data_IF_716787450433
#
_entry.id   IF_716787450433
#
_cell.length_a   1.000
_cell.length_b   1.000
_cell.length_c   1.000
_cell.angle_alpha   90.00
_cell.angle_beta   90.00
_cell.angle_gamma   90.00
#
_symmetry.space_group_name_H-M   'P 1'
#
loop_
_entity.id
_entity.type
_entity.pdbx_description
1 polymer ?
#
# COMPACT_ATOMS: atom_id res chain seq x y z
N UNK A 1 41.14 5.79 -8.46
CA UNK A 1 40.47 4.86 -9.31
C UNK A 1 39.31 4.96 -8.64
N UNK A 2 39.27 4.83 -7.15
CA UNK A 2 38.13 4.67 -6.36
C UNK A 2 37.11 5.63 -6.21
N UNK A 3 37.40 6.67 -6.47
CA UNK A 3 36.73 7.89 -6.74
C UNK A 3 35.26 7.77 -7.32
N UNK A 4 35.66 7.14 -8.74
CA UNK A 4 34.85 7.01 -9.10
C UNK A 4 33.20 6.33 -8.61
N UNK A 5 33.75 5.13 -8.39
CA UNK A 5 32.79 4.26 -7.93
C UNK A 5 31.86 4.62 -6.54
N UNK A 6 32.52 5.75 -5.96
CA UNK A 6 31.81 6.67 -4.53
C UNK A 6 30.70 7.39 -5.67
N UNK A 7 31.25 7.93 -6.56
CA UNK A 7 29.97 9.01 -7.38
C UNK A 7 29.26 8.26 -7.71
N UNK A 8 28.93 7.76 -8.27
CA UNK A 8 27.97 6.03 -8.71
C UNK A 8 26.82 5.91 -7.82
N UNK A 9 27.53 5.34 -6.73
CA UNK A 9 26.45 5.20 -5.41
C UNK A 9 25.93 6.19 -5.06
N UNK A 10 26.07 7.61 -5.13
CA UNK A 10 25.28 8.57 -4.60
C UNK A 10 24.23 8.73 -5.01
N UNK A 11 24.12 8.69 -6.82
CA UNK A 11 23.09 8.75 -7.28
C UNK A 11 21.40 8.17 -7.16
N UNK A 12 21.80 6.59 -6.76
CA UNK A 12 21.10 5.30 -6.94
C UNK A 12 20.47 6.39 -5.14
N UNK A 13 20.76 6.11 -4.36
CA UNK A 13 20.57 6.48 -2.86
C UNK A 13 19.32 7.27 -2.82
N UNK A 14 19.58 8.38 -3.67
CA UNK A 14 18.56 10.00 -3.54
C UNK A 14 17.14 9.27 -3.81
N UNK A 15 17.28 8.60 -5.24
CA UNK A 15 16.30 7.97 -5.96
C UNK A 15 15.58 6.81 -4.84
N UNK A 16 15.86 5.83 -4.38
CA UNK A 16 15.22 5.13 -3.48
C UNK A 16 15.09 5.43 -1.88
N UNK A 17 15.00 7.03 -1.73
CA UNK A 17 15.10 7.58 -0.73
C UNK A 17 13.30 7.58 -0.76
N UNK A 18 12.93 7.97 -1.68
CA UNK A 18 11.69 7.89 -1.64
C UNK A 18 10.17 6.66 -1.50
N UNK A 19 10.69 6.25 -0.55
CA UNK A 19 9.93 5.58 0.21
C UNK A 19 8.66 5.27 0.14
N UNK A 20 8.45 4.05 -0.40
CA UNK A 20 6.64 3.87 -0.89
C UNK A 20 5.83 3.05 -0.19
N UNK A 21 5.14 3.03 0.49
CA UNK A 21 4.39 1.85 1.05
C UNK A 21 4.00 0.82 0.68
N UNK A 22 4.18 -0.07 1.09
CA UNK A 22 3.90 -1.25 0.63
C UNK A 22 3.51 -2.55 1.28
N UNK A 23 2.60 -3.33 1.05
CA UNK A 23 1.66 -4.64 1.58
C UNK A 23 2.06 -5.85 0.42
N UNK A 24 2.43 -6.71 1.47
CA UNK A 24 2.53 -8.00 0.93
C UNK A 24 1.07 -8.96 1.56
N UNK A 25 0.43 -9.88 0.30
CA UNK A 25 -0.66 -10.31 0.84
C UNK A 25 -0.72 -11.95 0.64
N UNK A 26 -1.15 -12.78 0.87
CA UNK A 26 -0.75 -14.45 0.80
C UNK A 26 -1.92 -15.01 1.00
N UNK A 27 -2.18 -16.13 -0.30
CA UNK A 27 -3.53 -17.15 -0.13
C UNK A 27 -3.20 -18.61 -0.49
N UNK A 28 -3.16 -19.16 -0.10
CA UNK A 28 -3.14 -20.51 -0.44
C UNK A 28 -4.17 -20.91 -1.54
N UNK A 29 -3.59 -21.70 -2.52
CA UNK A 29 -4.35 -21.75 -3.43
C UNK A 29 -5.48 -23.42 -2.87
N UNK A 30 -5.09 -25.04 -2.57
CA UNK A 30 -5.77 -25.60 -2.90
C UNK A 30 -7.12 -25.48 -1.25
N UNK A 31 -7.08 -24.26 -0.67
CA UNK A 31 -8.22 -24.20 0.18
C UNK A 31 -9.43 -23.24 -0.46
N UNK A 32 -8.53 -23.04 -1.80
CA UNK A 32 -9.41 -21.70 -2.46
C UNK A 32 -11.17 -22.89 -2.58
N UNK A 33 -12.32 -22.03 -2.72
CA UNK A 33 -13.70 -23.16 -3.07
C UNK A 33 -13.99 -23.12 -4.49
N UNK A 34 -13.05 -24.07 -4.86
CA UNK A 34 -13.22 -24.52 -6.61
C UNK A 34 -12.38 -26.20 -6.53
N UNK A 35 -13.14 -27.07 -7.59
CA UNK A 35 -12.69 -28.12 -7.60
C UNK A 35 -11.50 -28.49 -8.94
N UNK A 36 -11.92 -26.94 -9.62
CA UNK A 36 -11.19 -26.84 -11.07
C UNK A 36 -9.56 -26.26 -10.61
N UNK A 37 -8.50 -26.39 -10.60
CA UNK A 37 -7.21 -26.49 -10.63
C UNK A 37 -7.06 -24.53 -10.64
N UNK A 38 -7.09 -24.32 -12.43
CA UNK A 38 -6.59 -23.26 -12.64
C UNK A 38 -7.38 -22.36 -11.81
N UNK A 39 -8.52 -22.54 -11.51
CA UNK A 39 -9.85 -21.79 -10.91
C UNK A 39 -9.33 -21.33 -9.75
N UNK A 40 -8.58 -22.75 -8.90
CA UNK A 40 -8.03 -22.44 -7.52
C UNK A 40 -6.61 -21.17 -7.96
N UNK A 41 -6.16 -21.09 -8.96
CA UNK A 41 -5.00 -20.17 -8.50
C UNK A 41 -5.66 -19.09 -8.60
N UNK A 42 -6.84 -19.11 -9.46
CA UNK A 42 -7.56 -17.34 -9.66
C UNK A 42 -7.96 -16.99 -8.64
N UNK A 43 -8.68 -17.86 -7.59
CA UNK A 43 -9.11 -17.75 -6.56
C UNK A 43 -8.24 -16.99 -5.99
N UNK A 44 -7.04 -17.86 -5.76
CA UNK A 44 -6.03 -17.21 -4.83
C UNK A 44 -5.07 -15.88 -5.43
N UNK A 45 -5.02 -15.62 -6.62
CA UNK A 45 -4.29 -14.77 -6.72
C UNK A 45 -5.07 -13.34 -6.53
N UNK A 46 -6.57 -13.65 -6.69
CA UNK A 46 -7.68 -12.62 -5.87
C UNK A 46 -7.28 -12.75 -4.65
N UNK A 47 -7.50 -13.59 -3.69
CA UNK A 47 -7.75 -13.41 -2.31
C UNK A 47 -6.22 -13.06 -1.78
N UNK A 48 -4.99 -13.09 -2.51
CA UNK A 48 -3.74 -12.84 -2.09
C UNK A 48 -3.52 -10.98 -2.12
N UNK A 49 -4.67 -10.63 -3.48
CA UNK A 49 -4.39 -9.23 -3.48
C UNK A 49 -4.73 -8.65 -2.50
N UNK A 50 -6.06 -9.29 -1.61
CA UNK A 50 -7.27 -8.89 -1.24
C UNK A 50 -6.42 -8.70 0.39
N UNK A 51 -5.63 -9.52 0.61
CA UNK A 51 -4.60 -9.72 1.67
C UNK A 51 -3.83 -8.61 1.98
N UNK A 52 -3.22 -8.06 0.10
CA UNK A 52 -2.27 -7.31 0.58
C UNK A 52 -3.00 -6.08 0.68
N UNK A 53 -4.17 -5.41 0.32
CA UNK A 53 -4.85 -4.18 0.12
C UNK A 53 -5.60 -4.44 1.93
N UNK A 54 -5.66 -5.22 2.88
CA UNK A 54 -5.79 -4.91 4.22
C UNK A 54 -4.68 -4.81 4.38
N UNK A 55 -3.51 -5.04 4.41
CA UNK A 55 -2.10 -4.86 4.91
C UNK A 55 -1.97 -3.23 4.62
N UNK A 56 -1.85 -2.99 4.00
CA UNK A 56 -1.81 -1.90 2.96
C UNK A 56 -2.80 -0.65 3.50
N UNK A 57 -4.02 -1.00 3.67
CA UNK A 57 -5.06 -0.24 4.45
C UNK A 57 -4.33 -0.29 5.96
N UNK A 58 -4.28 -0.68 6.84
CA UNK A 58 -3.72 -0.59 8.06
C UNK A 58 -2.20 0.04 8.08
N UNK A 59 -1.60 -0.06 7.14
CA UNK A 59 -0.32 0.91 7.10
C UNK A 59 -1.20 2.62 6.92
N UNK A 60 -1.76 2.75 5.88
CA UNK A 60 -2.23 3.70 5.48
C UNK A 60 -3.05 4.42 6.72
N UNK A 61 -3.75 3.51 6.94
CA UNK A 61 -4.65 4.62 8.50
C UNK A 61 -3.90 4.72 10.03
N UNK A 62 -2.72 4.03 9.59
CA UNK A 62 -1.20 4.09 11.19
C UNK A 62 -0.70 5.46 10.36
N UNK A 63 -0.86 5.96 9.23
CA UNK A 63 -0.10 7.10 9.41
C UNK A 63 -0.15 8.81 9.93
N UNK A 64 0.51 9.26 10.48
CA UNK A 64 0.33 10.38 11.20
C UNK A 64 0.01 11.73 10.25
N UNK A 65 -1.13 12.17 10.27
CA UNK A 65 -1.70 13.54 9.66
C UNK A 65 -0.90 14.98 10.57
N UNK A 66 -0.60 14.55 11.78
CA UNK A 66 -0.15 15.74 12.75
C UNK A 66 0.36 15.02 13.91
N UNK A 67 1.29 15.61 14.51
CA UNK A 67 1.75 15.22 15.89
C UNK A 67 0.74 14.03 17.25
N UNK A 68 -0.61 14.23 16.99
CA UNK A 68 -1.26 13.54 17.53
C UNK A 68 -2.56 13.08 16.65
N UNK A 69 -2.61 13.19 15.50
CA UNK A 69 -3.74 12.79 14.86
C UNK A 69 -3.37 11.78 13.65
N UNK A 70 -4.33 10.66 13.37
CA UNK A 70 -3.64 9.77 12.58
C UNK A 70 -4.91 9.85 11.43
N UNK A 71 -4.71 9.34 10.28
CA UNK A 71 -5.50 8.90 9.05
C UNK A 71 -6.90 7.97 9.84
N UNK A 72 -6.69 7.21 10.37
CA UNK A 72 -7.98 6.55 11.23
C UNK A 72 -8.71 6.92 12.03
N UNK A 73 -7.97 8.12 13.00
CA UNK A 73 -8.63 9.35 14.08
C UNK A 73 -9.60 10.67 12.71
N UNK A 74 -9.11 10.95 12.22
CA UNK A 74 -9.77 11.75 11.04
C UNK A 74 -10.71 10.73 10.20
N UNK A 75 -10.53 9.74 9.50
CA UNK A 75 -11.47 9.36 8.93
C UNK A 75 -12.71 8.65 10.05
N UNK A 76 -12.71 8.71 11.16
CA UNK A 76 -13.75 8.21 12.19
C UNK A 76 -14.95 9.64 12.42
N UNK A 77 -14.02 10.51 11.76
CA UNK A 77 -14.80 11.92 12.29
C UNK A 77 -15.41 12.77 10.76
N UNK A 78 -14.62 12.12 9.88
CA UNK A 78 -15.28 12.64 7.99
C UNK A 78 -15.62 11.61 7.19
N UNK A 79 -16.70 11.48 7.08
CA UNK A 79 -17.02 10.80 6.29
C UNK A 79 -16.38 10.88 4.65
N UNK A 80 -16.10 12.04 4.68
CA UNK A 80 -15.46 12.58 3.11
C UNK A 80 -14.21 12.33 2.66
N UNK A 81 -13.18 12.48 3.87
CA UNK A 81 -11.96 12.42 3.96
C UNK A 81 -12.05 10.53 3.93
N UNK A 82 -12.84 9.80 4.80
CA UNK A 82 -12.46 8.27 4.65
C UNK A 82 -12.71 8.09 3.52
N UNK A 83 -13.81 8.50 2.57
CA UNK A 83 -13.87 8.25 1.16
C UNK A 83 -12.41 8.24 0.45
N UNK A 84 -11.74 9.74 0.61
CA UNK A 84 -10.55 9.74 -0.07
C UNK A 84 -9.56 9.02 -0.24
N UNK A 85 -9.74 8.80 1.23
CA UNK A 85 -8.06 7.63 1.46
C UNK A 85 -8.96 6.22 0.95
N UNK A 86 -9.59 6.05 1.03
CA UNK A 86 -10.49 4.52 0.07
C UNK A 86 -10.17 4.56 -1.26
N UNK A 87 -10.54 5.49 -1.74
CA UNK A 87 -9.80 6.23 -2.91
C UNK A 87 -8.40 5.57 -3.68
N UNK A 88 -7.72 6.35 -2.58
CA UNK A 88 -6.09 6.34 -2.58
C UNK A 88 -6.00 4.80 -2.24
N UNK A 89 -6.36 4.57 -1.19
CA UNK A 89 -5.66 2.94 -1.06
C UNK A 89 -6.20 2.04 -2.59
N UNK A 90 -7.30 1.90 -3.31
CA UNK A 90 -7.81 1.46 -4.68
C UNK A 90 -6.69 2.00 -5.32
N UNK A 91 -6.68 3.02 -5.43
CA UNK A 91 -5.17 3.33 -6.53
C UNK A 91 -3.28 2.81 -6.70
N UNK A 92 -3.98 1.75 -5.50
CA UNK A 92 -2.18 1.48 -4.91
C UNK A 92 -1.92 0.46 -6.35
N UNK A 93 -0.25 0.44 -6.55
CA UNK A 93 -0.11 -0.06 -8.28
C UNK A 93 0.40 -2.05 -7.23
N UNK A 94 -0.11 -2.79 -8.46
CA UNK A 94 0.65 -4.00 -8.10
C UNK A 94 1.97 -4.23 -8.64
N UNK A 95 2.76 -4.20 -7.76
CA UNK A 95 4.24 -4.49 -7.74
C UNK A 95 4.36 -5.59 -8.82
N UNK A 96 3.96 -6.81 -7.85
CA UNK A 96 3.76 -8.28 -8.19
C UNK A 96 2.81 -9.17 -7.99
N UNK A 97 2.52 -10.13 -8.36
CA UNK A 97 1.93 -11.57 -8.31
C UNK A 97 3.22 -12.64 -9.18
N UNK A 98 2.96 -13.60 -7.95
CA UNK A 98 3.84 -14.57 -8.34
C UNK A 98 3.53 -15.66 -6.86
N UNK A 99 3.83 -16.83 -7.47
CA UNK A 99 3.92 -17.84 -6.58
C UNK A 99 5.13 -18.21 -6.11
N UNK A 100 4.82 -18.40 -4.75
CA UNK A 100 5.79 -18.59 -3.29
C UNK A 100 5.79 -20.37 -3.03
N UNK A 101 6.39 -20.70 -3.32
CA UNK A 101 6.62 -22.20 -3.40
C UNK A 101 5.09 -23.37 -4.09
N UNK A 102 4.60 -24.22 -3.71
CA UNK A 102 4.11 -25.27 -4.59
C UNK A 102 2.03 -24.68 -4.55
N UNK A 103 1.81 -24.20 -2.97
CA UNK A 103 0.58 -23.95 -2.98
C UNK A 103 0.14 -22.53 -2.72
N UNK A 104 0.93 -21.87 -2.94
CA UNK A 104 1.06 -19.90 -2.26
C UNK A 104 0.82 -18.86 -3.77
N UNK A 105 -0.32 -17.84 -3.57
CA UNK A 105 0.37 -17.30 -3.95
C UNK A 105 0.82 -15.80 -3.31
N UNK A 106 1.59 -15.21 -3.97
CA UNK A 106 1.97 -13.56 -2.98
C UNK A 106 1.81 -12.54 -3.99
N UNK A 107 1.02 -10.96 -3.53
CA UNK A 107 0.53 -10.43 -4.30
C UNK A 107 1.76 -9.02 -3.78
N UNK A 108 1.87 -8.03 -4.35
CA UNK A 108 2.74 -6.99 -3.10
C UNK A 108 2.04 -5.68 -4.05
N UNK A 109 1.40 -4.72 -2.89
CA UNK A 109 1.13 -4.08 -3.71
C UNK A 109 1.70 -2.59 -3.14
N UNK A 110 2.20 -1.09 -3.95
CA UNK A 110 2.54 -0.15 -3.67
C UNK A 110 1.75 1.50 -3.74
N UNK A 111 1.81 2.24 -2.81
CA UNK A 111 1.47 3.26 -2.83
C UNK A 111 3.01 4.51 -2.60
N UNK A 112 2.88 5.20 -3.41
CA UNK A 112 3.98 6.38 -3.61
C UNK A 112 3.98 7.00 -2.31
N UNK A 113 4.87 7.69 -1.46
CA UNK A 113 4.74 8.47 -0.34
C UNK A 113 4.14 9.89 -0.65
N UNK A 114 4.48 10.20 -1.69
CA UNK A 114 3.51 11.44 -2.44
C UNK A 114 1.99 11.47 -1.72
N UNK A 115 1.12 10.32 -1.86
CA UNK A 115 0.16 9.99 -1.38
C UNK A 115 -0.69 10.28 0.19
N UNK A 116 0.38 9.99 0.99
CA UNK A 116 0.46 10.58 2.65
C UNK A 116 0.73 11.81 2.61
N UNK A 117 1.55 12.39 2.16
CA UNK A 117 1.32 14.28 2.04
C UNK A 117 0.42 14.60 1.13
N UNK A 118 -0.23 13.92 0.38
CA UNK A 118 -1.79 14.79 -0.47
C UNK A 118 -2.69 14.05 1.06
N UNK A 119 -2.79 13.54 1.77
CA UNK A 119 -3.16 13.08 2.56
C UNK A 119 -3.58 14.09 3.22
N UNK A 120 -2.22 14.58 4.02
CA UNK A 120 -1.87 15.53 4.94
C UNK A 120 -2.48 16.75 4.01
N UNK A 121 -2.18 17.51 3.04
CA UNK A 121 -2.77 18.26 2.17
C UNK A 121 -4.59 18.63 2.67
N UNK A 122 -4.57 17.24 2.45
CA UNK A 122 -6.54 17.50 2.56
C UNK A 122 -7.15 17.80 4.23
N UNK A 123 -6.08 16.88 4.75
CA UNK A 123 -6.38 17.55 6.61
C UNK A 123 -6.26 18.53 6.94
N UNK A 124 -5.40 18.79 6.13
CA UNK A 124 -4.87 20.92 6.65
C UNK A 124 -6.04 21.45 5.87
N UNK A 125 -6.40 21.17 5.10
CA UNK A 125 -7.53 22.39 3.90
C UNK A 125 -8.77 21.96 4.92
N UNK A 126 -9.18 20.94 5.49
CA UNK A 126 -10.15 20.72 6.23
C UNK A 126 -10.10 21.18 6.91
N UNK A 127 -9.20 21.52 8.05
CA UNK A 127 -8.88 22.18 9.59
C UNK A 127 -9.05 23.47 9.33
N UNK A 128 -8.61 24.09 8.16
CA UNK A 128 -9.17 25.61 7.49
C UNK A 128 -9.96 25.93 7.65
N UNK A 129 -11.03 25.64 6.91
CA UNK A 129 -12.22 25.75 6.12
C UNK A 129 -12.93 25.37 8.00
N UNK A 130 -12.67 24.54 8.84
CA UNK A 130 -13.55 24.73 9.91
C UNK A 130 -13.03 26.03 10.89
N UNK A 131 -12.38 27.15 11.01
CA UNK A 131 -12.30 28.05 11.57
C UNK A 131 -12.75 28.89 10.86
#
# INVERSE_FOLDING_TARGET
PQVETVVETKAIPVVERRSAIRATGYAVISVQPSDVGAQQRLLAIRASKLDAYRGLTEQVYGQYLDATTTVADMAVLSDTFRTQVEGVIYGAKVVSIAPVGEDTYETTLSLDQDVVDDLRALYLASMASRS
#
